data_IF_122599788013
#
_entry.id   IF_122599788013
#
_cell.length_a   1.000
_cell.length_b   1.000
_cell.length_c   1.000
_cell.angle_alpha   90.00
_cell.angle_beta   90.00
_cell.angle_gamma   90.00
#
_symmetry.space_group_name_H-M   'P 1'
#
loop_
_entity.id
_entity.type
_entity.pdbx_description
1 polymer ?
#
# COMPACT_ATOMS: atom_id res chain seq x y z
N UNK A 1 -0.38 -18.81 -40.74
CA UNK A 1 -1.54 -17.88 -40.78
C UNK A 1 -1.10 -16.56 -39.47
N UNK A 2 -1.10 -15.13 -40.03
CA UNK A 2 -0.47 -14.23 -39.12
C UNK A 2 -1.59 -13.49 -38.11
N UNK A 3 -1.77 -13.03 -36.91
CA UNK A 3 -2.60 -12.16 -36.25
C UNK A 3 -1.96 -10.69 -36.95
N UNK A 4 -3.14 -9.93 -37.12
CA UNK A 4 -3.28 -8.50 -37.11
C UNK A 4 -3.16 -7.94 -36.20
N UNK A 5 -3.14 -6.51 -36.09
CA UNK A 5 -3.01 -5.45 -35.33
C UNK A 5 -3.68 -5.84 -33.81
N UNK A 6 -2.84 -5.35 -32.94
CA UNK A 6 -3.33 -5.85 -31.82
C UNK A 6 -4.83 -5.62 -31.14
N UNK A 7 -5.51 -5.77 -30.32
CA UNK A 7 -6.89 -5.59 -30.13
C UNK A 7 -6.75 -4.02 -29.28
N UNK A 8 -7.53 -4.08 -29.01
CA UNK A 8 -7.59 -2.58 -28.31
C UNK A 8 -8.55 -3.18 -26.86
N UNK A 9 -7.86 -2.62 -25.44
CA UNK A 9 -7.93 -3.41 -24.54
C UNK A 9 -8.29 -1.83 -23.70
N UNK A 10 -9.63 -2.29 -22.67
CA UNK A 10 -9.77 -1.28 -21.73
C UNK A 10 -8.93 -0.71 -20.68
N UNK A 11 -8.31 0.32 -20.74
CA UNK A 11 -7.27 1.08 -19.69
C UNK A 11 -5.84 0.30 -19.83
N UNK A 12 -5.28 -0.26 -20.77
CA UNK A 12 -4.65 -0.84 -20.64
C UNK A 12 -3.52 -0.30 -22.67
N UNK A 13 -2.12 -0.22 -22.28
CA UNK A 13 -1.04 -0.36 -23.40
C UNK A 13 -0.42 -1.21 -23.23
N UNK A 14 0.21 -1.46 -24.93
CA UNK A 14 0.92 -2.80 -25.20
C UNK A 14 2.44 -1.88 -24.64
N UNK A 15 3.39 -2.86 -25.20
CA UNK A 15 4.56 -1.97 -25.35
C UNK A 15 4.85 -1.71 -26.41
N UNK A 16 5.51 -0.52 -26.36
CA UNK A 16 5.95 0.48 -27.45
C UNK A 16 6.33 0.18 -28.63
N UNK A 17 7.65 -0.84 -28.87
CA UNK A 17 7.35 -1.54 -29.92
C UNK A 17 6.46 -2.54 -30.25
N UNK A 18 5.81 -3.16 -30.29
CA UNK A 18 4.86 -3.77 -30.40
C UNK A 18 3.70 -2.68 -30.51
N UNK A 19 3.06 -1.91 -30.44
CA UNK A 19 2.13 -0.95 -30.60
C UNK A 19 2.26 -0.90 -32.08
N UNK A 20 3.38 -0.14 -32.90
CA UNK A 20 3.32 0.21 -34.07
C UNK A 20 2.89 -1.05 -35.42
N UNK A 21 3.37 -2.66 -34.72
CA UNK A 21 3.18 -3.88 -35.49
C UNK A 21 1.91 -4.09 -36.05
N UNK A 22 2.11 -4.33 -37.32
CA UNK A 22 0.60 -5.14 -38.10
C UNK A 22 0.46 -6.24 -38.21
N UNK A 23 1.92 -7.22 -37.77
CA UNK A 23 1.44 -8.71 -38.08
C UNK A 23 2.47 -9.09 -37.37
N UNK A 24 1.81 -10.49 -36.62
CA UNK A 24 2.42 -11.11 -35.51
C UNK A 24 2.07 -12.58 -36.05
N UNK A 25 2.87 -13.36 -35.60
CA UNK A 25 3.37 -15.05 -35.93
C UNK A 25 2.39 -15.45 -35.01
N UNK A 26 1.98 -17.11 -35.22
CA UNK A 26 1.19 -17.93 -34.40
C UNK A 26 2.07 -18.54 -33.08
N UNK A 27 1.41 -18.29 -32.07
CA UNK A 27 2.32 -18.34 -31.02
C UNK A 27 2.88 -17.14 -30.25
N UNK A 28 3.13 -15.83 -31.04
CA UNK A 28 3.54 -14.51 -30.50
C UNK A 28 2.53 -14.64 -28.87
N UNK A 29 3.21 -13.88 -27.95
CA UNK A 29 2.38 -13.26 -26.77
C UNK A 29 2.70 -11.91 -26.48
N UNK A 30 1.74 -11.15 -26.21
CA UNK A 30 1.73 -9.84 -26.02
C UNK A 30 1.23 -9.21 -24.72
N UNK A 31 2.29 -8.80 -23.57
CA UNK A 31 2.25 -8.68 -22.53
C UNK A 31 1.58 -6.86 -22.42
N UNK A 32 0.64 -6.23 -22.20
CA UNK A 32 -0.17 -4.99 -21.89
C UNK A 32 0.18 -4.96 -20.79
N UNK A 33 0.38 -3.42 -20.63
CA UNK A 33 0.51 -2.44 -19.38
C UNK A 33 -0.36 -1.58 -18.60
N UNK A 34 -1.55 -1.35 -17.56
CA UNK A 34 -2.06 -0.55 -17.27
C UNK A 34 -2.00 0.81 -17.55
N UNK A 35 -2.57 1.33 -18.13
CA UNK A 35 -2.43 2.88 -18.59
C UNK A 35 -2.70 3.62 -17.06
N UNK A 36 -2.23 5.00 -17.15
CA UNK A 36 -1.58 5.53 -16.24
C UNK A 36 -2.80 5.95 -15.14
N UNK A 37 -2.73 5.94 -13.81
CA UNK A 37 -3.76 5.82 -13.01
C UNK A 37 -5.09 4.57 -12.78
N UNK A 38 -4.26 3.50 -13.31
CA UNK A 38 -5.16 2.45 -12.97
C UNK A 38 -3.84 1.10 -13.04
N UNK A 39 -4.40 0.06 -12.79
CA UNK A 39 -3.32 -0.89 -11.81
C UNK A 39 -4.30 -2.22 -12.25
N UNK A 40 -2.84 -2.99 -12.00
CA UNK A 40 -3.62 -4.56 -12.43
C UNK A 40 -4.72 -5.49 -11.82
N UNK A 41 -5.65 -5.65 -11.99
CA UNK A 41 -6.63 -6.29 -11.37
C UNK A 41 -5.87 -7.74 -10.62
N UNK A 42 -5.87 -8.53 -9.20
CA UNK A 42 -5.24 -9.55 -8.82
C UNK A 42 -5.76 -10.71 -9.87
N UNK A 43 -5.38 -11.65 -10.04
CA UNK A 43 -6.08 -13.44 -10.93
C UNK A 43 -5.94 -13.06 -12.01
N UNK A 44 -6.24 -11.99 -12.84
CA UNK A 44 -5.95 -11.70 -14.46
C UNK A 44 -5.07 -11.64 -14.89
N UNK A 45 -5.60 -12.54 -16.53
CA UNK A 45 -4.53 -12.22 -17.26
C UNK A 45 -4.12 -10.70 -18.40
N UNK A 46 -3.08 -10.46 -18.36
CA UNK A 46 -2.37 -9.40 -18.68
C UNK A 46 -1.91 -9.80 -20.43
N UNK A 47 -2.07 -10.81 -20.72
CA UNK A 47 -1.21 -11.56 -21.78
C UNK A 47 -2.32 -12.14 -22.92
N UNK A 48 -2.27 -11.37 -24.22
CA UNK A 48 -2.79 -12.24 -25.27
C UNK A 48 -1.53 -13.14 -26.04
N UNK A 49 -2.78 -14.09 -26.70
CA UNK A 49 -1.19 -14.90 -27.80
C UNK A 49 -2.44 -15.18 -29.12
N UNK A 50 -1.34 -14.98 -30.13
CA UNK A 50 -1.50 -15.30 -31.38
C UNK A 50 -2.23 -16.68 -31.83
N UNK A 51 -3.51 -16.77 -32.37
CA UNK A 51 -3.66 -18.30 -31.82
C UNK A 51 -3.52 -18.81 -33.46
N UNK A 52 -3.30 -20.24 -33.70
CA UNK A 52 -3.44 -20.65 -35.03
C UNK A 52 -4.22 -20.68 -36.13
N UNK A 53 -5.59 -20.04 -35.72
CA UNK A 53 -6.78 -19.51 -36.29
C UNK A 53 -6.45 -17.59 -36.80
N UNK A 54 -5.67 -17.55 -36.47
CA UNK A 54 -5.25 -16.20 -36.96
C UNK A 54 -5.91 -14.68 -36.08
N UNK A 55 -6.48 -15.14 -35.04
CA UNK A 55 -7.09 -14.68 -34.04
C UNK A 55 -5.76 -14.82 -32.99
N UNK A 56 -6.54 -13.09 -32.15
CA UNK A 56 -6.19 -12.98 -30.50
C UNK A 56 -6.81 -14.11 -29.59
N UNK A 57 -6.04 -14.52 -28.58
CA UNK A 57 -7.09 -15.02 -27.41
C UNK A 57 -7.84 -13.89 -26.90
N UNK A 58 -8.76 -14.45 -26.07
CA UNK A 58 -9.58 -13.27 -25.23
C UNK A 58 -9.51 -12.67 -24.29
N UNK A 59 -8.99 -11.52 -23.83
CA UNK A 59 -8.49 -10.93 -22.79
C UNK A 59 -9.89 -10.48 -21.73
N UNK A 60 -10.30 -10.39 -21.01
CA UNK A 60 -11.01 -9.71 -19.91
C UNK A 60 -10.35 -8.68 -19.64
N UNK A 61 -11.19 -7.53 -18.81
CA UNK A 61 -10.80 -5.91 -18.81
C UNK A 61 -10.07 -6.34 -17.33
N UNK A 62 -8.79 -6.39 -17.33
CA UNK A 62 -7.82 -6.71 -16.09
C UNK A 62 -7.36 -5.31 -15.65
N UNK A 63 -7.52 -4.18 -15.88
CA UNK A 63 -7.22 -3.22 -15.39
C UNK A 63 -8.21 -2.06 -14.41
N UNK A 64 -8.18 -1.74 -13.62
CA UNK A 64 -9.24 -1.33 -12.55
C UNK A 64 -8.92 -0.27 -12.09
N UNK A 65 -9.03 1.42 -11.71
CA UNK A 65 -8.69 2.01 -10.34
C UNK A 65 -8.82 1.51 -8.50
N UNK A 66 -7.51 1.86 -8.21
CA UNK A 66 -7.25 1.66 -6.98
C UNK A 66 -6.75 2.90 -6.38
N UNK A 67 -7.08 2.68 -4.87
CA UNK A 67 -6.19 3.73 -3.95
C UNK A 67 -5.49 3.79 -3.90
N UNK A 68 -4.30 5.02 -4.01
CA UNK A 68 -2.71 4.83 -3.86
C UNK A 68 -2.73 3.58 -2.67
N UNK A 69 -1.15 3.09 -2.26
CA UNK A 69 -0.68 2.75 -1.18
C UNK A 69 -1.25 3.57 -0.02
N UNK A 70 -1.36 2.60 1.12
CA UNK A 70 -1.68 3.09 1.62
C UNK A 70 -1.07 4.19 3.19
N UNK A 71 -1.81 5.31 3.61
CA UNK A 71 -1.40 6.15 4.27
C UNK A 71 -0.54 5.73 5.05
N UNK A 72 1.22 6.33 4.98
CA UNK A 72 1.97 6.12 6.26
C UNK A 72 1.72 6.81 7.18
N UNK A 73 1.98 6.32 8.75
CA UNK A 73 1.24 7.05 9.78
C UNK A 73 2.54 6.92 10.65
N UNK A 74 3.51 7.54 11.99
CA UNK A 74 4.36 7.93 12.43
C UNK A 74 3.72 6.90 13.77
N UNK A 75 2.85 6.47 14.53
CA UNK A 75 2.32 5.23 15.69
C UNK A 75 1.98 4.07 14.97
N UNK A 76 1.56 4.14 13.57
CA UNK A 76 1.06 2.57 13.13
C UNK A 76 2.17 2.26 12.20
N UNK A 77 1.57 1.07 11.69
CA UNK A 77 2.22 0.31 10.21
C UNK A 77 1.15 -0.60 9.45
N UNK A 78 0.66 -0.87 8.81
CA UNK A 78 -0.54 -1.57 7.73
C UNK A 78 0.38 -3.11 8.24
N UNK A 79 -0.94 -3.88 8.11
CA UNK A 79 -0.47 -4.81 8.54
C UNK A 79 0.22 -6.02 7.33
N UNK A 80 0.94 -7.02 7.96
CA UNK A 80 1.49 -7.74 6.70
C UNK A 80 1.08 -8.13 6.02
N UNK A 81 -0.68 -8.86 6.14
CA UNK A 81 -1.53 -8.91 5.09
C UNK A 81 -1.90 -8.38 3.93
N UNK A 82 -2.39 -6.89 4.45
CA UNK A 82 -3.03 -5.79 3.73
C UNK A 82 -1.97 -4.83 3.05
N UNK A 83 -0.54 -5.39 3.48
CA UNK A 83 0.66 -4.74 2.62
C UNK A 83 1.00 -5.56 1.49
N UNK A 84 0.93 -6.96 1.20
CA UNK A 84 0.59 -7.73 0.07
C UNK A 84 -0.12 -7.18 -0.83
N UNK A 85 -0.86 -6.53 -0.82
CA UNK A 85 -2.68 -6.40 -1.67
C UNK A 85 -1.61 -5.37 -2.70
N UNK A 86 -1.96 -5.49 -3.92
CA UNK A 86 -1.45 -4.77 -5.29
C UNK A 86 -1.79 -4.05 -5.80
N UNK A 87 -3.83 -4.35 -4.96
CA UNK A 87 -4.46 -3.31 -5.63
C UNK A 87 -5.69 -2.98 -4.61
N UNK A 88 -5.99 -1.93 -4.45
CA UNK A 88 -6.95 -1.79 -3.25
C UNK A 88 -8.42 -0.94 -4.10
N UNK A 89 -9.57 -1.88 -4.03
CA UNK A 89 -10.60 -1.49 -4.72
C UNK A 89 -11.23 -0.28 -3.36
N UNK A 90 -12.04 0.41 -4.05
CA UNK A 90 -13.15 1.02 -3.40
C UNK A 90 -14.06 0.13 -2.64
N UNK A 91 -13.90 0.90 -0.93
CA UNK A 91 -14.47 0.39 -0.42
C UNK A 91 -13.34 -0.62 0.48
N UNK A 92 -12.06 -0.96 0.39
CA UNK A 92 -11.26 -1.47 0.66
C UNK A 92 -10.77 -1.12 2.27
N UNK A 93 -11.11 -1.84 3.03
CA UNK A 93 -10.56 -1.73 4.49
C UNK A 93 -9.07 -1.94 4.84
N UNK A 94 -8.08 -1.75 4.95
CA UNK A 94 -6.92 -2.06 5.95
C UNK A 94 -6.43 -1.98 6.81
N UNK A 95 -5.82 -2.65 7.61
CA UNK A 95 -5.66 -2.70 9.35
C UNK A 95 -4.26 -2.32 9.42
N UNK A 96 -4.25 -1.65 11.00
CA UNK A 96 -2.90 -0.45 11.02
C UNK A 96 -2.51 -1.50 12.73
N UNK A 97 -1.27 -1.52 12.92
CA UNK A 97 -0.49 -2.43 13.85
C UNK A 97 -0.08 -1.34 14.41
N UNK A 98 0.41 -1.55 15.85
CA UNK A 98 0.97 -0.31 16.25
C UNK A 98 2.48 -0.20 16.19
N UNK A 99 3.16 0.41 16.25
CA UNK A 99 5.01 0.07 16.22
C UNK A 99 5.43 0.04 17.02
N UNK A 100 6.77 0.24 17.54
CA UNK A 100 7.28 -0.36 18.52
C UNK A 100 7.39 0.68 19.73
N UNK A 101 7.09 0.43 20.82
CA UNK A 101 6.98 1.77 21.87
C UNK A 101 6.07 2.36 22.08
N UNK A 102 4.74 2.15 20.64
CA UNK A 102 2.80 2.47 21.08
C UNK A 102 2.33 0.83 21.69
N UNK A 103 1.37 1.68 22.28
CA UNK A 103 0.31 0.82 22.75
C UNK A 103 -0.82 0.99 22.09
N UNK A 104 -1.77 0.30 22.07
CA UNK A 104 -3.20 1.05 21.33
C UNK A 104 -3.87 0.74 22.30
N UNK A 105 -4.70 1.90 22.97
CA UNK A 105 -5.71 2.44 23.69
C UNK A 105 -7.21 1.80 23.66
N UNK A 106 -7.43 1.17 22.45
CA UNK A 106 -8.66 0.06 22.09
C UNK A 106 -8.17 -1.32 22.13
N UNK A 107 -9.92 -1.62 21.77
CA UNK A 107 -9.72 -2.96 21.83
C UNK A 107 -9.43 -3.35 19.99
N UNK A 108 -9.52 -2.63 19.12
CA UNK A 108 -9.91 -2.39 17.78
C UNK A 108 -8.59 -1.86 17.63
N UNK A 109 -7.60 -2.18 16.45
CA UNK A 109 -7.03 -1.46 15.58
C UNK A 109 -7.26 -0.49 14.45
N UNK A 110 -6.50 0.39 14.78
CA UNK A 110 -6.59 1.48 13.43
C UNK A 110 -6.71 1.00 12.13
N UNK A 111 -7.58 1.46 11.75
CA UNK A 111 -8.14 1.08 10.34
C UNK A 111 -8.68 2.39 8.94
N UNK A 112 -8.25 2.14 8.22
CA UNK A 112 -8.18 3.05 6.91
C UNK A 112 -9.20 2.88 5.60
N UNK A 113 -9.98 3.47 5.39
CA UNK A 113 -11.08 2.59 4.11
C UNK A 113 -10.89 3.39 2.44
N UNK A 114 -10.41 2.40 1.71
CA UNK A 114 -10.62 3.20 0.51
C UNK A 114 -12.17 4.32 -0.03
N UNK A 115 -11.74 5.12 -0.15
CA UNK A 115 -13.66 6.14 -0.51
C UNK A 115 -13.39 6.49 -2.36
N UNK A 116 -14.67 6.08 -2.70
CA UNK A 116 -15.13 6.45 -3.84
C UNK A 116 -13.85 7.33 -4.99
N UNK A 117 -13.76 8.57 -4.34
CA UNK A 117 -13.16 9.62 -4.82
C UNK A 117 -11.29 8.88 -4.73
N UNK A 118 -11.02 7.85 -4.45
CA UNK A 118 -9.90 6.74 -4.00
C UNK A 118 -8.97 7.16 -3.53
N UNK A 119 -9.58 8.40 -2.67
CA UNK A 119 -8.59 8.73 -1.37
C UNK A 119 -8.99 7.70 -0.08
N UNK A 120 -7.68 7.69 0.55
CA UNK A 120 -7.77 6.84 2.50
C UNK A 120 -8.69 7.63 3.20
N UNK A 121 -9.55 6.98 4.24
CA UNK A 121 -10.21 7.98 5.07
C UNK A 121 -8.66 8.11 6.15
N UNK A 122 -8.92 9.05 6.84
CA UNK A 122 -7.84 9.14 8.13
C UNK A 122 -7.86 8.04 8.85
N UNK A 123 -5.93 8.05 9.40
CA UNK A 123 -6.40 6.80 10.29
C UNK A 123 -6.45 7.15 11.68
N UNK A 124 -7.05 6.83 12.80
CA UNK A 124 -7.46 7.38 14.33
C UNK A 124 -6.45 6.93 14.62
N UNK A 125 -5.90 7.94 15.47
CA UNK A 125 -4.83 7.81 16.31
C UNK A 125 -4.86 6.95 17.50
N UNK A 126 -5.10 5.66 17.81
CA UNK A 126 -5.56 4.29 18.69
C UNK A 126 -4.19 4.32 19.21
N UNK A 127 -3.24 4.18 18.41
CA UNK A 127 -1.70 3.97 18.69
C UNK A 127 -0.93 4.84 19.87
N UNK A 128 -1.22 4.91 21.11
CA UNK A 128 -0.25 6.46 21.92
C UNK A 128 1.03 5.39 22.37
N UNK A 129 2.19 7.08 22.95
CA UNK A 129 3.57 6.23 22.64
C UNK A 129 3.32 5.69 24.43
N UNK A 130 4.05 4.80 24.49
CA UNK A 130 4.16 3.81 25.69
C UNK A 130 5.02 4.29 26.71
N UNK A 131 4.73 4.47 28.04
CA UNK A 131 5.50 4.96 28.99
C UNK A 131 6.40 4.28 29.56
N UNK A 132 7.65 5.27 29.69
CA UNK A 132 8.85 4.75 29.78
C UNK A 132 9.09 4.41 31.79
N UNK A 133 7.74 4.59 32.16
CA UNK A 133 7.35 4.00 33.61
C UNK A 133 8.84 5.44 34.36
N UNK A 134 8.25 5.94 36.07
CA UNK A 134 8.92 6.91 36.80
C UNK A 134 10.30 6.89 36.45
N UNK A 135 11.62 7.58 35.99
CA UNK A 135 12.56 7.65 36.41
C UNK A 135 13.32 7.41 38.05
N UNK A 136 14.19 6.50 38.21
CA UNK A 136 14.15 6.66 39.95
C UNK A 136 14.61 7.88 40.23
N UNK A 137 14.22 7.96 41.55
CA UNK A 137 14.96 9.22 42.27
C UNK A 137 16.37 9.30 43.17
N UNK A 138 17.26 10.10 42.01
CA UNK A 138 18.16 10.17 42.84
C UNK A 138 18.04 10.58 44.36
N UNK A 139 19.29 10.29 45.06
CA UNK A 139 19.60 10.28 46.72
C UNK A 139 19.26 11.99 46.61
N UNK A 140 20.77 12.59 46.32
CA UNK A 140 21.08 13.93 45.99
C UNK A 140 20.84 15.05 45.00
N UNK A 141 19.89 14.68 44.15
CA UNK A 141 19.43 15.30 43.38
C UNK A 141 17.77 15.09 42.38
N UNK A 142 17.43 15.83 41.64
CA UNK A 142 16.13 15.78 41.11
C UNK A 142 16.00 15.39 39.60
N UNK A 143 15.64 14.65 39.62
CA UNK A 143 14.70 14.69 38.02
C UNK A 143 14.07 15.36 37.14
N UNK A 144 14.37 15.86 36.28
CA UNK A 144 13.28 17.02 35.85
C UNK A 144 12.90 16.34 34.03
N UNK A 145 11.62 16.61 34.26
CA UNK A 145 11.30 15.88 32.51
C UNK A 145 9.66 16.48 32.54
N UNK A 146 9.25 16.73 31.72
CA UNK A 146 8.13 16.96 31.19
C UNK A 146 7.12 15.78 31.01
N UNK A 147 7.37 14.68 30.49
CA UNK A 147 6.56 13.80 30.39
C UNK A 147 7.44 12.30 30.73
N UNK A 148 6.93 11.09 30.55
CA UNK A 148 7.82 9.87 31.10
C UNK A 148 7.07 8.80 29.29
N UNK A 149 6.40 9.56 28.30
CA UNK A 149 6.18 8.68 27.22
C UNK A 149 7.38 8.62 25.90
N UNK A 150 7.20 7.21 25.09
CA UNK A 150 8.31 7.01 23.99
C UNK A 150 9.02 8.07 23.49
N UNK A 151 10.35 8.21 23.85
CA UNK A 151 11.16 10.04 23.09
C UNK A 151 11.01 10.99 24.14
N UNK A 152 10.70 10.92 25.04
CA UNK A 152 11.04 11.77 26.33
C UNK A 152 12.19 11.97 26.54
N UNK A 153 12.98 13.37 26.87
CA UNK A 153 14.21 13.28 28.00
C UNK A 153 13.98 13.79 29.12
N UNK A 154 14.88 12.74 30.08
CA UNK A 154 14.95 13.39 31.45
C UNK A 154 16.32 14.40 31.67
N UNK A 155 16.47 15.51 32.02
CA UNK A 155 17.94 15.62 32.66
C UNK A 155 17.58 15.64 34.48
N UNK A 156 19.02 14.87 35.42
CA UNK A 156 19.28 14.80 36.11
C UNK A 156 20.10 16.22 37.31
N UNK A 157 19.61 16.82 37.91
CA UNK A 157 20.10 17.78 38.07
C UNK A 157 20.76 17.62 40.24
N UNK A 158 22.14 17.38 39.83
CA UNK A 158 22.61 17.45 41.75
C UNK A 158 22.23 18.69 42.62
N UNK A 159 21.82 18.64 44.05
CA UNK A 159 21.52 19.31 44.51
C UNK A 159 23.13 20.11 44.93
N UNK A 160 22.97 20.99 45.31
CA UNK A 160 24.56 21.95 45.93
C UNK A 160 24.98 21.25 46.94
N UNK A 161 25.65 21.39 46.81
CA UNK A 161 26.79 20.97 47.88
C UNK A 161 28.39 21.23 48.17
#
# INVERSE_FOLDING_TARGET
>A
GDCGPLPNISHAEPPGDTKAQQSFSVGSTVTFSCAAGYTKLPLLSDTVQCLENSRWSSLPDFCGRDCPSPPAVKFAAISVEDRRQNFYAVNTTVRYICRLGYDNTTEQPPTSTCLDNLTWTEVPELCQRKSCGTPAKPEHGQVITKDHLLGARASVVCDRG
#
